data_IF_176393391381
#
_entry.id   IF_176393391381
#
_cell.length_a   1.000
_cell.length_b   1.000
_cell.length_c   1.000
_cell.angle_alpha   90.00
_cell.angle_beta   90.00
_cell.angle_gamma   90.00
#
_symmetry.space_group_name_H-M   'P 1'
#
loop_
_entity.id
_entity.type
_entity.pdbx_description
1 polymer ?
#
# COMPACT_ATOMS: atom_id res chain seq x y z
N UNK A 1 -53.35 110.57 54.17
CA UNK A 1 -53.81 109.61 53.84
C UNK A 1 -52.94 109.03 52.42
N UNK A 2 -52.39 109.87 51.57
CA UNK A 2 -51.25 109.31 50.60
C UNK A 2 -50.28 108.15 51.25
N UNK A 3 -49.77 108.31 52.48
CA UNK A 3 -48.42 107.92 52.94
C UNK A 3 -48.98 106.37 53.13
N UNK A 4 -49.53 106.54 53.84
CA UNK A 4 -50.43 105.14 54.06
C UNK A 4 -51.10 104.13 52.65
N UNK A 5 -51.40 104.77 52.16
CA UNK A 5 -51.98 103.96 50.91
C UNK A 5 -50.40 103.40 49.96
N UNK A 6 -49.52 104.98 49.84
CA UNK A 6 -48.71 104.08 49.09
C UNK A 6 -47.14 103.10 50.06
N UNK A 7 -47.86 102.99 51.09
CA UNK A 7 -47.20 101.88 52.40
C UNK A 7 -47.96 100.70 52.02
N UNK A 8 -48.63 100.54 51.89
CA UNK A 8 -49.57 99.56 52.00
C UNK A 8 -49.43 98.52 50.67
N UNK A 9 -49.30 99.84 49.45
CA UNK A 9 -48.81 99.17 48.41
C UNK A 9 -47.65 98.72 48.22
N UNK A 10 -46.65 98.91 48.46
CA UNK A 10 -45.85 98.64 48.61
C UNK A 10 -45.42 97.22 49.36
N UNK A 11 -46.23 97.27 50.51
CA UNK A 11 -46.25 95.79 51.34
C UNK A 11 -47.01 94.80 50.36
N UNK A 12 -48.47 95.15 49.56
CA UNK A 12 -48.67 94.15 48.98
C UNK A 12 -47.79 93.87 47.75
N UNK A 13 -47.16 94.40 47.47
CA UNK A 13 -45.83 94.38 46.10
C UNK A 13 -44.64 93.41 46.85
N UNK A 14 -44.51 94.21 47.42
CA UNK A 14 -43.47 93.30 48.47
C UNK A 14 -43.60 91.71 48.69
N UNK A 15 -44.80 91.74 49.52
CA UNK A 15 -45.91 90.31 49.54
C UNK A 15 -45.81 89.49 48.22
N UNK A 16 -46.48 90.14 47.36
CA UNK A 16 -46.75 89.42 45.53
C UNK A 16 -45.53 88.83 45.27
N UNK A 17 -43.79 89.63 45.21
CA UNK A 17 -43.07 89.15 44.66
C UNK A 17 -42.11 88.49 45.64
N UNK A 18 -42.48 88.54 47.35
CA UNK A 18 -42.11 87.26 48.08
C UNK A 18 -42.39 85.98 47.75
N UNK A 19 -44.13 85.80 47.29
CA UNK A 19 -44.64 84.29 46.86
C UNK A 19 -44.07 84.08 45.16
N UNK A 20 -43.94 85.29 44.07
CA UNK A 20 -43.64 85.27 43.58
C UNK A 20 -42.33 84.21 43.30
N UNK A 21 -41.35 84.62 44.50
CA UNK A 21 -40.03 84.24 44.63
C UNK A 21 -40.05 82.70 44.84
N UNK A 22 -41.16 82.47 45.86
CA UNK A 22 -40.86 81.20 46.55
C UNK A 22 -41.58 80.26 44.95
N UNK A 23 -42.65 80.46 44.19
CA UNK A 23 -43.12 80.03 43.51
C UNK A 23 -42.14 79.51 42.81
N UNK A 24 -41.48 80.42 42.25
CA UNK A 24 -40.04 80.28 40.97
C UNK A 24 -39.30 79.54 41.26
N UNK A 25 -38.67 79.08 42.75
CA UNK A 25 -38.29 78.85 43.56
C UNK A 25 -38.78 77.52 43.48
N UNK A 26 -39.77 77.18 43.88
CA UNK A 26 -40.57 75.69 43.84
C UNK A 26 -40.30 75.27 42.42
N UNK A 27 -40.92 76.19 41.22
CA UNK A 27 -40.81 75.52 39.80
C UNK A 27 -39.62 75.01 39.42
N UNK A 28 -38.43 75.75 39.85
CA UNK A 28 -36.78 75.34 39.65
C UNK A 28 -36.35 74.26 40.15
N UNK A 29 -37.08 74.01 41.62
CA UNK A 29 -36.52 72.68 42.19
C UNK A 29 -37.72 71.71 41.64
N UNK A 30 -38.90 71.85 41.23
CA UNK A 30 -39.79 70.84 40.30
C UNK A 30 -39.56 70.59 39.10
N UNK A 31 -38.62 71.59 38.41
CA UNK A 31 -37.77 71.50 36.91
C UNK A 31 -36.20 70.89 36.94
N UNK A 32 -36.01 70.77 38.33
CA UNK A 32 -34.52 69.96 38.50
C UNK A 32 -35.02 68.47 37.94
N UNK A 33 -33.81 68.57 36.68
CA UNK A 33 -34.10 67.17 35.88
C UNK A 33 -33.75 65.66 36.82
N UNK A 34 -35.62 64.96 36.33
CA UNK A 34 -35.58 63.77 36.88
C UNK A 34 -34.57 63.14 35.91
N UNK A 35 -33.09 63.48 35.53
CA UNK A 35 -32.23 62.83 35.00
C UNK A 35 -31.40 62.36 35.55
N UNK A 36 -31.58 60.87 36.29
CA UNK A 36 -30.30 60.36 36.44
C UNK A 36 -29.55 59.64 35.42
N UNK A 37 -28.48 60.18 35.69
CA UNK A 37 -27.22 60.34 34.78
C UNK A 37 -26.91 58.92 35.06
N UNK A 38 -27.42 57.78 34.36
CA UNK A 38 -26.94 56.47 34.19
C UNK A 38 -25.42 56.26 33.98
N UNK A 39 -24.96 55.52 34.15
CA UNK A 39 -23.67 55.56 34.65
C UNK A 39 -23.15 55.46 32.52
N UNK A 40 -22.05 56.13 32.15
CA UNK A 40 -22.09 55.75 31.26
C UNK A 40 -21.57 54.66 30.68
N UNK A 41 -22.26 53.68 29.24
CA UNK A 41 -21.47 52.85 29.68
C UNK A 41 -19.99 52.66 29.23
N UNK A 42 -19.79 52.25 29.97
CA UNK A 42 -18.17 51.81 30.54
C UNK A 42 -17.40 50.56 29.83
N UNK A 43 -16.70 50.51 28.89
CA UNK A 43 -16.14 49.48 28.44
C UNK A 43 -15.58 48.71 28.93
N UNK A 44 -15.77 47.53 29.82
CA UNK A 44 -15.44 46.47 30.11
C UNK A 44 -13.77 46.70 29.40
N UNK A 45 -12.73 47.01 30.33
CA UNK A 45 -11.03 46.87 29.34
C UNK A 45 -10.93 45.47 29.04
N UNK A 46 -11.51 44.68 29.59
CA UNK A 46 -11.37 42.74 29.43
C UNK A 46 -11.90 42.42 28.64
N UNK A 47 -11.79 42.14 27.04
CA UNK A 47 -12.37 41.14 26.67
C UNK A 47 -13.17 40.08 26.68
N UNK A 48 -14.63 39.69 27.01
CA UNK A 48 -15.45 38.81 27.45
C UNK A 48 -15.63 37.85 26.87
N UNK A 49 -14.28 37.20 26.44
CA UNK A 49 -13.90 35.60 25.08
C UNK A 49 -12.88 34.83 26.25
N UNK A 50 -12.75 34.05 25.93
CA UNK A 50 -11.51 33.08 26.61
C UNK A 50 -10.14 34.15 26.23
N UNK A 51 -8.89 34.18 27.20
CA UNK A 51 -8.24 35.08 27.18
C UNK A 51 -7.12 34.22 25.95
N UNK A 52 -6.45 34.98 24.88
CA UNK A 52 -6.11 35.05 23.75
C UNK A 52 -4.92 33.57 23.91
N UNK A 53 -4.13 33.65 25.34
CA UNK A 53 -3.00 32.96 25.57
C UNK A 53 -3.99 31.31 25.38
N UNK A 54 -5.20 31.34 25.69
CA UNK A 54 -6.11 30.18 26.17
C UNK A 54 -5.94 29.29 24.56
N UNK A 55 -6.49 30.43 23.78
CA UNK A 55 -6.92 30.06 22.38
C UNK A 55 -5.66 29.44 21.72
N UNK A 56 -4.30 30.25 21.64
CA UNK A 56 -3.14 30.07 20.85
C UNK A 56 -3.05 28.65 21.33
N UNK A 57 -3.12 28.32 23.17
CA UNK A 57 -2.83 26.73 23.10
C UNK A 57 -3.17 25.62 22.51
N UNK A 58 -4.59 26.13 22.52
CA UNK A 58 -5.75 25.19 21.72
C UNK A 58 -5.28 24.80 20.71
N UNK A 59 -4.96 25.90 19.59
CA UNK A 59 -4.45 26.28 18.48
C UNK A 59 -3.65 25.21 18.12
N UNK A 60 -2.76 25.63 18.90
CA UNK A 60 -1.27 24.78 18.79
C UNK A 60 -1.56 23.35 18.91
N UNK A 61 -1.98 22.99 20.10
CA UNK A 61 -2.28 21.53 20.76
C UNK A 61 -2.54 20.93 19.45
N UNK A 62 -3.69 21.35 18.52
CA UNK A 62 -4.71 20.88 17.67
C UNK A 62 -3.52 20.67 16.48
N UNK A 63 -3.25 21.69 16.33
CA UNK A 63 -1.86 21.79 15.31
C UNK A 63 -1.13 20.55 15.23
N UNK A 64 -0.29 20.10 16.77
CA UNK A 64 0.40 19.09 16.72
C UNK A 64 -0.55 17.33 16.58
N UNK A 65 -1.47 17.90 17.63
CA UNK A 65 -2.21 16.23 17.41
C UNK A 65 -2.92 15.72 16.01
N UNK A 66 -3.56 16.62 15.17
CA UNK A 66 -4.12 16.54 14.09
C UNK A 66 -3.35 15.81 12.97
N UNK A 67 -2.20 16.14 13.06
CA UNK A 67 -1.22 15.82 12.07
C UNK A 67 -0.89 13.84 12.28
N UNK A 68 -0.41 13.90 13.53
CA UNK A 68 -0.09 12.76 14.20
C UNK A 68 -1.40 11.49 14.22
N UNK A 69 -2.35 12.17 14.59
CA UNK A 69 -3.85 11.24 14.20
C UNK A 69 -3.79 11.22 12.76
N UNK A 70 -3.69 12.10 11.96
CA UNK A 70 -4.21 11.76 10.58
C UNK A 70 -3.02 10.54 9.90
N UNK A 71 -1.49 10.98 10.74
CA UNK A 71 -0.77 9.79 10.04
C UNK A 71 -0.85 8.66 10.45
N UNK A 72 -2.02 8.57 11.64
CA UNK A 72 -2.16 6.94 12.99
C UNK A 72 -3.61 6.70 11.95
N UNK A 73 -4.15 7.02 11.31
CA UNK A 73 -5.52 6.61 10.80
C UNK A 73 -4.86 6.17 9.46
N UNK A 74 -4.24 6.82 8.43
CA UNK A 74 -3.39 6.50 7.39
C UNK A 74 -2.64 5.17 7.34
N UNK A 75 -2.09 5.15 8.57
CA UNK A 75 -1.50 3.89 9.13
C UNK A 75 -1.82 2.18 9.39
N UNK A 76 -3.35 2.79 9.57
CA UNK A 76 -4.36 1.87 10.27
C UNK A 76 -5.32 1.31 9.26
N UNK A 77 -5.18 2.32 8.03
CA UNK A 77 -5.81 1.72 6.63
C UNK A 77 -4.54 1.60 5.86
N UNK A 78 -3.50 1.04 6.00
CA UNK A 78 -2.33 0.62 5.20
C UNK A 78 -2.63 -0.66 5.12
N UNK A 79 -3.26 -1.69 4.50
CA UNK A 79 -3.26 -2.69 4.36
C UNK A 79 -1.90 -3.71 3.60
N UNK A 80 -0.82 -2.87 3.24
CA UNK A 80 0.50 -3.44 2.80
C UNK A 80 1.40 -3.54 3.34
N UNK A 81 2.06 -4.58 2.73
CA UNK A 81 3.55 -5.00 3.23
C UNK A 81 4.47 -4.01 3.41
N UNK A 82 4.80 -3.50 4.05
CA UNK A 82 6.05 -2.26 3.98
C UNK A 82 7.49 -2.91 4.75
N UNK A 83 7.39 -3.88 5.90
CA UNK A 83 8.48 -3.75 6.64
C UNK A 83 8.54 -5.23 6.76
N UNK A 84 9.83 -6.15 7.01
CA UNK A 84 9.84 -7.23 7.38
C UNK A 84 8.94 -8.05 9.04
N UNK A 85 8.88 -7.01 9.60
CA UNK A 85 8.18 -7.21 10.91
C UNK A 85 6.41 -7.39 10.69
N UNK A 86 5.51 -7.08 9.67
CA UNK A 86 4.31 -7.27 9.47
C UNK A 86 4.15 -8.45 8.90
N UNK A 87 5.30 -9.67 8.10
CA UNK A 87 5.46 -10.69 7.86
C UNK A 87 5.56 -11.77 9.59
N UNK A 88 6.67 -11.24 9.77
CA UNK A 88 6.86 -12.15 11.42
C UNK A 88 6.19 -12.53 12.53
N UNK A 89 5.55 -11.17 12.29
CA UNK A 89 4.28 -11.33 13.18
C UNK A 89 2.65 -12.33 12.83
N UNK A 90 2.81 -12.19 11.57
CA UNK A 90 1.44 -12.42 10.92
C UNK A 90 1.74 -13.85 10.67
N UNK A 91 2.76 -14.39 10.41
CA UNK A 91 3.42 -15.71 9.85
C UNK A 91 4.50 -16.68 10.19
N UNK A 92 4.71 -17.97 10.58
CA UNK A 92 5.72 -18.95 11.09
C UNK A 92 6.27 -18.85 9.74
N UNK A 93 6.35 -18.46 8.52
CA UNK A 93 7.14 -18.59 7.15
C UNK A 93 8.59 -18.35 7.18
N UNK A 94 9.26 -18.63 6.91
CA UNK A 94 10.93 -18.56 7.42
C UNK A 94 10.76 -16.95 5.77
N UNK A 95 11.39 -16.04 6.03
CA UNK A 95 11.95 -15.20 5.09
C UNK A 95 13.58 -15.17 4.55
N UNK A 96 13.07 -16.28 3.45
CA UNK A 96 14.68 -16.66 2.58
C UNK A 96 15.27 -15.96 2.35
N UNK A 97 14.98 -14.51 1.53
CA UNK A 97 15.55 -13.24 0.81
C UNK A 97 14.57 -12.22 0.63
N UNK A 98 15.06 -10.84 0.97
CA UNK A 98 14.19 -9.63 0.52
C UNK A 98 15.46 -9.36 -0.60
N UNK A 99 14.72 -8.48 -2.24
CA UNK A 99 15.07 -8.30 -3.20
C UNK A 99 14.63 -6.91 -3.24
N UNK A 100 15.42 -6.16 -3.32
CA UNK A 100 15.18 -4.08 -3.48
C UNK A 100 14.61 -3.81 -4.48
N UNK A 101 14.11 -2.79 -4.82
CA UNK A 101 12.94 -2.29 -5.85
C UNK A 101 13.98 -1.37 -6.37
N UNK A 102 14.62 -1.80 -7.57
CA UNK A 102 15.34 -0.77 -8.53
C UNK A 102 14.49 -0.75 -10.07
N UNK A 103 13.93 0.60 -9.86
CA UNK A 103 13.65 1.38 -11.02
C UNK A 103 14.32 0.99 -12.66
N UNK A 104 15.85 1.23 -12.35
CA UNK A 104 16.63 1.44 -13.86
C UNK A 104 17.13 0.10 -13.91
N UNK A 105 16.41 -0.85 -13.25
CA UNK A 105 16.70 -2.73 -13.23
C UNK A 105 15.95 -3.07 -13.99
N UNK A 106 16.04 -2.67 -15.41
CA UNK A 106 14.77 -3.24 -16.99
C UNK A 106 15.40 -4.12 -17.27
N UNK A 107 16.55 -5.34 -16.49
CA UNK A 107 17.01 -6.30 -17.15
C UNK A 107 15.99 -7.77 -16.32
N UNK A 108 15.13 -8.49 -17.34
CA UNK A 108 14.93 -10.24 -16.68
C UNK A 108 15.84 -10.80 -16.21
N UNK A 109 16.70 -10.89 -16.84
CA UNK A 109 18.01 -12.02 -16.33
C UNK A 109 19.01 -11.07 -16.05
N UNK A 110 19.28 -11.96 -14.92
CA UNK A 110 20.68 -11.65 -13.81
C UNK A 110 21.70 -12.48 -14.97
N UNK A 111 22.43 -12.32 -15.48
CA UNK A 111 23.75 -12.72 -16.08
C UNK A 111 24.72 -12.03 -14.82
N UNK A 112 26.13 -12.24 -14.93
CA UNK A 112 27.37 -11.98 -14.45
C UNK A 112 27.49 -10.70 -13.77
N UNK A 113 26.55 -9.74 -14.45
CA UNK A 113 26.29 -8.52 -13.78
C UNK A 113 26.78 -7.95 -12.36
N UNK A 114 27.36 -7.31 -11.96
CA UNK A 114 28.13 -6.80 -10.30
C UNK A 114 26.66 -5.90 -9.68
N UNK A 115 25.20 -6.18 -10.15
CA UNK A 115 24.40 -5.26 -8.85
C UNK A 115 23.90 -5.78 -7.92
N UNK A 116 22.94 -4.83 -7.09
CA UNK A 116 22.30 -4.96 -5.69
C UNK A 116 22.01 -6.52 -6.47
N UNK A 117 20.55 -6.43 -6.96
CA UNK A 117 19.75 -7.09 -7.25
C UNK A 117 20.46 -8.64 -6.83
N UNK A 118 21.45 -8.30 -8.19
CA UNK A 118 22.29 -9.24 -8.48
C UNK A 118 22.68 -10.02 -7.16
N UNK A 119 23.47 -9.72 -6.70
CA UNK A 119 23.74 -10.40 -5.20
C UNK A 119 22.76 -10.61 -4.31
N UNK A 120 21.49 -9.95 -3.99
CA UNK A 120 20.56 -10.61 -3.34
C UNK A 120 19.65 -11.94 -3.97
N UNK A 121 19.86 -11.97 -5.40
CA UNK A 121 19.29 -13.39 -5.74
C UNK A 121 20.39 -14.61 -5.79
N UNK A 122 21.78 -13.80 -5.29
CA UNK A 122 22.98 -15.03 -5.13
C UNK A 122 22.47 -15.35 -3.76
N UNK A 123 22.22 -14.51 -2.96
CA UNK A 123 22.46 -14.51 -1.29
C UNK A 123 21.11 -15.52 -1.19
N UNK A 124 19.72 -15.35 -2.34
CA UNK A 124 18.54 -16.34 -1.86
C UNK A 124 18.78 -17.64 -2.26
N UNK A 125 19.47 -17.63 -3.64
CA UNK A 125 19.89 -19.24 -4.06
C UNK A 125 20.74 -19.61 -2.90
N UNK A 126 21.46 -19.11 -2.35
CA UNK A 126 22.27 -19.85 -1.20
C UNK A 126 21.33 -20.17 0.51
N UNK A 127 20.34 -19.59 0.53
CA UNK A 127 19.39 -19.29 1.57
C UNK A 127 18.84 -20.58 1.17
N UNK A 128 18.06 -20.69 -0.21
CA UNK A 128 17.04 -21.77 -0.50
C UNK A 128 17.83 -22.91 -0.69
N UNK A 129 19.13 -23.13 -0.79
CA UNK A 129 19.78 -24.29 -0.48
C UNK A 129 20.10 -25.31 0.65
N UNK A 130 19.84 -24.32 1.60
CA UNK A 130 19.65 -24.52 3.01
C UNK A 130 18.71 -25.13 3.47
N UNK A 131 17.58 -24.68 2.93
CA UNK A 131 15.94 -24.86 3.51
C UNK A 131 15.90 -26.23 2.71
N UNK A 132 16.04 -26.24 1.37
CA UNK A 132 15.56 -27.64 0.40
C UNK A 132 16.06 -28.99 1.24
N UNK A 133 15.28 -30.14 1.66
CA UNK A 133 15.69 -31.48 1.80
C UNK A 133 16.83 -31.60 1.17
N UNK A 134 18.04 -31.93 2.16
CA UNK A 134 19.19 -33.42 1.62
C UNK A 134 18.39 -34.57 1.19
N UNK A 135 17.81 -34.43 0.62
CA UNK A 135 17.41 -36.14 0.47
C UNK A 135 18.67 -37.01 -0.85
N UNK A 136 18.80 -38.45 0.11
CA UNK A 136 20.20 -38.91 -0.79
C UNK A 136 19.73 -39.27 -1.68
N UNK A 137 18.61 -39.25 -2.46
CA UNK A 137 18.08 -39.86 -4.17
C UNK A 137 17.46 -38.41 -4.76
N UNK A 138 19.06 -38.01 -5.26
CA UNK A 138 19.14 -36.49 -5.58
C UNK A 138 18.97 -36.76 -7.15
N UNK A 139 18.03 -38.04 -7.46
CA UNK A 139 17.78 -38.95 -8.78
C UNK A 139 16.30 -37.76 -9.08
N UNK A 140 15.85 -37.42 -8.29
CA UNK A 140 14.33 -36.64 -8.50
C UNK A 140 14.43 -34.78 -8.80
N UNK A 141 15.40 -34.50 -8.32
CA UNK A 141 15.35 -32.83 -8.83
C UNK A 141 14.77 -32.44 -7.42
N UNK A 142 14.91 -30.95 -7.19
CA UNK A 142 14.20 -30.15 -6.38
C UNK A 142 12.70 -29.13 -7.79
N UNK A 143 11.76 -29.50 -6.84
CA UNK A 143 10.88 -28.71 -7.04
C UNK A 143 10.48 -27.08 -6.52
N UNK A 144 10.18 -26.45 -7.09
CA UNK A 144 10.03 -24.85 -6.61
C UNK A 144 8.99 -24.32 -7.03
N UNK A 145 7.88 -24.19 -6.42
CA UNK A 145 6.83 -23.47 -6.87
C UNK A 145 7.17 -22.00 -6.45
N UNK A 146 7.18 -21.00 -6.75
CA UNK A 146 6.93 -19.58 -6.97
C UNK A 146 4.92 -19.44 -7.51
N UNK A 147 4.41 -18.54 -6.21
CA UNK A 147 3.31 -18.07 -6.13
C UNK A 147 2.92 -16.71 -4.79
N UNK A 148 2.07 -15.85 -5.58
CA UNK A 148 2.28 -14.80 -4.51
C UNK A 148 0.37 -14.50 -4.71
N UNK A 149 0.24 -13.41 -3.68
CA UNK A 149 -1.38 -13.09 -3.10
C UNK A 149 -1.88 -12.52 -4.15
N UNK A 150 -1.12 -11.60 -4.74
CA UNK A 150 -1.69 -10.65 -6.06
C UNK A 150 -1.11 -11.05 -7.44
N UNK A 151 -1.63 -10.63 -8.33
CA UNK A 151 -0.86 -9.89 -9.48
C UNK A 151 -0.36 -8.95 -9.78
N UNK A 152 0.78 -9.03 -10.17
CA UNK A 152 2.26 -7.80 -10.18
C UNK A 152 2.81 -7.72 -8.97
N UNK A 153 2.66 -9.03 -7.95
CA UNK A 153 3.59 -8.86 -6.99
C UNK A 153 5.52 -9.26 -7.62
N UNK A 154 5.73 -9.49 -8.84
CA UNK A 154 6.95 -9.52 -9.12
C UNK A 154 7.26 -11.30 -9.44
N UNK A 155 6.24 -12.49 -9.24
CA UNK A 155 6.80 -13.77 -9.09
C UNK A 155 6.98 -13.97 -10.35
N UNK A 156 7.25 -13.65 -11.87
CA UNK A 156 7.40 -14.44 -13.07
C UNK A 156 8.79 -13.38 -12.65
N UNK A 157 9.00 -12.01 -12.54
CA UNK A 157 10.79 -11.75 -12.05
C UNK A 157 11.42 -12.21 -11.50
N UNK A 158 11.01 -13.09 -10.29
CA UNK A 158 11.26 -13.84 -8.69
C UNK A 158 12.38 -14.96 -9.60
N UNK A 159 10.56 -15.99 -10.24
CA UNK A 159 10.97 -17.22 -11.01
C UNK A 159 12.29 -16.53 -11.79
N UNK A 160 12.24 -16.10 -12.84
CA UNK A 160 13.44 -16.08 -14.00
C UNK A 160 14.42 -15.56 -12.99
N UNK A 161 14.98 -14.84 -12.65
CA UNK A 161 16.04 -14.14 -12.33
C UNK A 161 16.94 -15.65 -10.97
N UNK A 162 15.69 -16.00 -10.68
CA UNK A 162 16.46 -17.09 -9.19
C UNK A 162 16.69 -18.31 -10.22
N UNK A 163 15.90 -18.38 -11.83
CA UNK A 163 16.28 -19.44 -12.30
C UNK A 163 17.52 -19.60 -13.03
N UNK A 164 18.00 -18.35 -13.41
CA UNK A 164 19.23 -17.91 -14.12
C UNK A 164 20.18 -18.28 -13.01
N UNK A 165 20.40 -17.55 -12.05
CA UNK A 165 21.35 -17.40 -11.15
C UNK A 165 21.49 -19.23 -10.48
N UNK A 166 20.74 -20.01 -10.91
CA UNK A 166 20.77 -21.32 -9.86
C UNK A 166 21.58 -22.08 -11.36
N UNK A 167 20.87 -21.47 -12.41
CA UNK A 167 21.78 -22.05 -13.99
C UNK A 167 23.17 -21.66 -13.85
N UNK A 168 23.25 -20.47 -13.53
CA UNK A 168 24.53 -19.76 -13.73
C UNK A 168 25.69 -20.93 -12.55
N UNK A 169 25.24 -21.57 -11.33
CA UNK A 169 25.85 -22.47 -10.51
C UNK A 169 25.95 -23.51 -11.23
N UNK A 170 25.87 -24.01 -12.49
CA UNK A 170 26.11 -25.07 -13.00
C UNK A 170 24.98 -25.99 -12.66
N UNK A 171 23.58 -25.75 -12.33
CA UNK A 171 22.62 -26.67 -12.05
C UNK A 171 21.80 -26.36 -13.50
N UNK A 172 21.17 -28.13 -13.87
CA UNK A 172 20.34 -27.51 -14.80
C UNK A 172 19.12 -26.83 -14.37
N UNK A 173 18.09 -26.22 -14.66
CA UNK A 173 16.99 -25.68 -14.55
C UNK A 173 15.93 -25.57 -15.63
N UNK A 174 14.52 -26.27 -15.61
CA UNK A 174 13.25 -25.73 -15.74
C UNK A 174 12.54 -24.71 -15.26
N UNK A 175 12.68 -23.69 -16.00
CA UNK A 175 11.40 -23.30 -15.40
C UNK A 175 10.22 -22.88 -16.47
N UNK A 176 9.02 -23.50 -15.82
CA UNK A 176 7.59 -23.54 -16.32
C UNK A 176 7.10 -22.87 -16.12
N UNK A 177 6.09 -21.83 -16.62
CA UNK A 177 5.33 -20.96 -16.94
C UNK A 177 3.57 -20.97 -17.22
N UNK A 178 3.15 -21.19 -15.59
CA UNK A 178 1.77 -21.46 -16.03
C UNK A 178 1.51 -20.57 -15.84
N UNK A 179 1.25 -19.49 -16.05
CA UNK A 179 -0.09 -18.52 -16.21
C UNK A 179 -0.89 -18.11 -16.55
N UNK A 180 -1.79 -19.48 -17.35
CA UNK A 180 -2.74 -19.64 -18.28
C UNK A 180 -4.09 -18.58 -18.38
N UNK A 181 -3.69 -17.59 -17.58
CA UNK A 181 -4.57 -16.43 -17.12
C UNK A 181 -4.65 -15.45 -18.06
N UNK A 182 -3.15 -14.62 -17.98
CA UNK A 182 -2.48 -13.33 -18.78
C UNK A 182 -1.97 -14.22 -19.77
N UNK A 183 -2.39 -13.20 -20.90
CA UNK A 183 -1.47 -13.31 -22.26
C UNK A 183 0.04 -12.59 -22.38
N UNK A 184 0.56 -12.19 -20.93
CA UNK A 184 1.74 -11.55 -20.47
C UNK A 184 2.50 -12.62 -20.03
N UNK A 185 3.39 -13.28 -20.80
CA UNK A 185 4.80 -13.81 -20.42
C UNK A 185 5.87 -13.29 -20.74
N UNK A 186 6.60 -13.62 -19.70
CA UNK A 186 7.61 -13.29 -19.24
C UNK A 186 8.14 -13.07 -20.53
N UNK A 187 8.53 -11.35 -20.78
CA UNK A 187 9.52 -10.55 -21.93
C UNK A 187 10.60 -11.10 -21.87
N UNK A 188 11.44 -12.25 -22.62
CA UNK A 188 12.55 -11.94 -22.62
C UNK A 188 12.95 -11.66 -24.14
N UNK A 189 13.94 -10.44 -24.09
CA UNK A 189 14.84 -10.11 -25.51
C UNK A 189 14.46 -11.46 -26.78
N UNK A 190 15.53 -12.05 -26.13
CA UNK A 190 16.07 -12.96 -26.65
C UNK A 190 15.04 -14.09 -27.39
N UNK A 191 13.97 -14.15 -26.49
CA UNK A 191 12.72 -15.12 -26.61
C UNK A 191 11.35 -14.16 -27.31
N UNK A 192 11.52 -12.97 -27.33
CA UNK A 192 10.19 -11.96 -28.39
C UNK A 192 10.21 -11.94 -29.46
N UNK A 193 9.36 -12.74 -29.97
CA UNK A 193 9.62 -12.92 -31.72
C UNK A 193 9.22 -14.60 -31.66
N UNK A 194 9.89 -15.12 -31.54
CA UNK A 194 9.60 -16.55 -31.42
C UNK A 194 8.35 -17.38 -30.96
N UNK A 195 7.77 -18.24 -31.85
CA UNK A 195 6.60 -18.77 -32.29
C UNK A 195 5.87 -18.47 -30.52
N UNK A 196 4.85 -18.13 -30.64
CA UNK A 196 3.58 -18.67 -29.64
C UNK A 196 3.07 -19.55 -29.48
N UNK A 197 4.12 -20.79 -29.65
CA UNK A 197 3.97 -22.26 -29.34
C UNK A 197 4.24 -22.51 -27.72
N UNK A 198 3.56 -22.79 -26.45
CA UNK A 198 3.91 -23.22 -25.37
C UNK A 198 3.13 -24.09 -24.50
N UNK A 199 3.11 -24.31 -23.30
CA UNK A 199 2.56 -25.00 -22.44
C UNK A 199 0.93 -25.68 -22.96
N UNK A 200 0.37 -24.34 -23.04
CA UNK A 200 -1.23 -24.43 -23.28
C UNK A 200 -1.42 -25.34 -24.66
N UNK A 201 -0.54 -25.28 -25.67
CA UNK A 201 -0.98 -26.29 -26.80
C UNK A 201 -0.60 -27.86 -26.65
N UNK A 202 0.39 -27.93 -25.72
CA UNK A 202 0.70 -28.90 -25.30
C UNK A 202 -0.74 -29.60 -24.73
N UNK A 203 -1.12 -29.33 -23.73
CA UNK A 203 -2.16 -29.35 -22.85
C UNK A 203 -3.42 -29.51 -23.54
N UNK A 204 -3.60 -28.82 -24.73
CA UNK A 204 -4.61 -29.30 -25.02
C UNK A 204 -4.79 -29.99 -26.39
N UNK A 205 -3.56 -30.86 -26.49
CA UNK A 205 -3.51 -31.71 -27.70
C UNK A 205 -3.11 -30.88 -29.00
N UNK A 206 -3.13 -29.86 -29.17
CA UNK A 206 -2.30 -29.30 -30.01
C UNK A 206 -0.81 -29.25 -31.08
N UNK A 207 -0.19 -29.76 -30.16
CA UNK A 207 1.18 -29.77 -30.18
C UNK A 207 1.48 -31.38 -29.01
N UNK A 208 1.98 -32.31 -29.78
CA UNK A 208 2.35 -33.77 -29.43
C UNK A 208 3.91 -33.61 -28.74
N UNK A 209 4.44 -32.88 -29.47
CA UNK A 209 6.02 -32.60 -29.13
C UNK A 209 6.41 -31.69 -28.20
N UNK A 210 7.05 -32.78 -27.03
CA UNK A 210 7.42 -31.71 -25.58
C UNK A 210 8.93 -30.61 -26.16
N UNK A 211 9.88 -31.22 -27.05
CA UNK A 211 10.58 -30.73 -27.77
C UNK A 211 10.14 -29.13 -28.52
N UNK A 212 9.23 -29.05 -28.74
CA UNK A 212 8.52 -28.34 -29.85
C UNK A 212 8.53 -26.88 -28.93
N UNK A 213 8.05 -26.81 -27.86
CA UNK A 213 7.65 -26.24 -26.36
C UNK A 213 8.56 -25.52 -25.76
N UNK A 214 10.15 -26.01 -26.27
CA UNK A 214 11.41 -25.63 -25.38
C UNK A 214 12.22 -24.85 -25.54
N UNK A 215 12.31 -23.98 -25.06
CA UNK A 215 13.12 -22.90 -25.60
C UNK A 215 14.31 -22.88 -23.91
N UNK A 216 15.46 -22.69 -24.82
CA UNK A 216 17.21 -22.32 -24.29
C UNK A 216 17.70 -21.09 -24.54
N UNK A 217 18.30 -20.46 -23.89
CA UNK A 217 18.47 -19.18 -24.10
C UNK A 217 20.37 -19.12 -24.34
N UNK A 218 20.82 -18.71 -25.45
CA UNK A 218 22.37 -18.65 -25.73
C UNK A 218 23.31 -18.70 -24.24
N UNK A 219 22.71 -17.38 -23.87
CA UNK A 219 23.40 -16.68 -22.33
C UNK A 219 23.70 -17.75 -21.13
N UNK A 220 22.39 -18.72 -21.22
CA UNK A 220 22.14 -19.40 -20.03
C UNK A 220 21.89 -20.87 -20.67
N UNK A 221 22.75 -21.41 -20.80
CA UNK A 221 22.60 -22.99 -21.67
C UNK A 221 22.03 -24.39 -20.80
N UNK A 222 21.92 -23.65 -19.31
CA UNK A 222 21.77 -24.74 -18.75
C UNK A 222 19.97 -24.31 -18.20
N UNK A 223 19.26 -23.15 -18.54
CA UNK A 223 18.22 -22.74 -18.57
C UNK A 223 17.34 -23.11 -19.31
N UNK A 224 15.96 -24.14 -19.19
CA UNK A 224 15.58 -24.37 -20.51
C UNK A 224 14.14 -23.84 -19.82
N UNK A 225 13.20 -23.17 -20.69
CA UNK A 225 12.11 -22.26 -20.82
C UNK A 225 11.06 -22.78 -21.31
N UNK A 226 10.15 -23.25 -20.42
CA UNK A 226 8.93 -23.88 -20.96
C UNK A 226 7.65 -22.45 -21.00
N UNK A 227 7.60 -21.96 -21.91
CA UNK A 227 6.45 -20.49 -21.58
C UNK A 227 4.83 -21.08 -21.91
N UNK A 228 4.00 -19.93 -21.33
CA UNK A 228 2.82 -20.80 -21.19
C UNK A 228 2.05 -20.96 -22.86
N UNK A 229 2.44 -20.26 -23.61
CA UNK A 229 1.32 -20.05 -24.99
C UNK A 229 0.57 -18.93 -24.90
N UNK A 230 -0.22 -19.55 -26.18
CA UNK A 230 -1.88 -19.02 -26.36
C UNK A 230 -2.69 -19.33 -24.56
N UNK A 231 -3.64 -18.15 -24.50
CA UNK A 231 -4.76 -18.63 -23.45
C UNK A 231 -5.87 -19.37 -24.19
N UNK A 232 -5.63 -20.91 -22.76
CA UNK A 232 -7.02 -21.61 -23.32
C UNK A 232 -8.25 -21.31 -22.61
N UNK A 233 -9.21 -22.06 -23.06
CA UNK A 233 -10.62 -21.66 -22.46
C UNK A 233 -10.56 -22.20 -21.18
N UNK A 234 -10.28 -23.39 -20.84
CA UNK A 234 -10.78 -24.27 -19.21
C UNK A 234 -8.97 -24.06 -18.75
N UNK A 235 -8.27 -23.14 -18.10
CA UNK A 235 -7.24 -23.74 -17.20
C UNK A 235 -7.04 -24.09 -16.30
N UNK A 236 -8.11 -24.26 -15.75
CA UNK A 236 -8.19 -25.79 -14.93
C UNK A 236 -8.20 -26.97 -14.97
N UNK A 237 -9.34 -26.93 -15.77
CA UNK A 237 -9.23 -28.58 -16.39
C UNK A 237 -7.85 -29.37 -16.93
N UNK A 238 -7.04 -28.28 -17.77
CA UNK A 238 -5.73 -28.89 -18.06
C UNK A 238 -4.76 -29.23 -17.07
N UNK A 239 -4.77 -28.56 -16.04
CA UNK A 239 -3.56 -28.93 -14.58
C UNK A 239 -3.87 -29.94 -14.09
N UNK A 240 -5.32 -30.69 -14.12
CA UNK A 240 -5.59 -31.60 -13.79
C UNK A 240 -5.57 -32.84 -14.80
N UNK A 241 -5.66 -32.93 -15.70
CA UNK A 241 -5.50 -33.74 -17.10
C UNK A 241 -4.25 -34.47 -16.90
N UNK A 242 -4.67 -35.93 -17.34
CA UNK A 242 -2.69 -36.76 -17.49
C UNK A 242 -1.74 -35.62 -18.56
N UNK A 243 -2.26 -35.34 -19.46
CA UNK A 243 -1.05 -34.29 -20.21
C UNK A 243 -0.05 -33.67 -19.10
N UNK A 244 -0.90 -33.09 -18.17
CA UNK A 244 0.16 -32.32 -16.95
C UNK A 244 0.76 -33.32 -16.59
N UNK A 245 0.82 -34.10 -15.55
CA UNK A 245 1.90 -35.42 -16.19
C UNK A 245 2.90 -36.09 -16.61
N UNK A 246 2.22 -35.95 -18.09
CA UNK A 246 3.31 -36.13 -18.87
C UNK A 246 4.09 -35.61 -18.90
N UNK A 247 4.00 -34.09 -19.10
CA UNK A 247 4.69 -33.28 -19.04
C UNK A 247 5.63 -33.14 -17.73
N UNK A 248 5.16 -33.17 -16.61
CA UNK A 248 5.99 -33.19 -15.28
C UNK A 248 6.89 -34.13 -15.45
N UNK A 249 6.76 -35.85 -16.08
CA UNK A 249 7.65 -36.86 -16.40
C UNK A 249 8.71 -36.52 -17.03
N UNK A 250 8.12 -35.83 -18.27
CA UNK A 250 9.13 -35.71 -19.56
C UNK A 250 10.22 -34.34 -19.35
N UNK A 251 10.04 -33.60 -18.62
CA UNK A 251 10.25 -32.46 -17.72
C UNK A 251 11.35 -32.96 -16.62
N UNK A 252 11.17 -34.18 -15.74
CA UNK A 252 12.21 -34.96 -15.25
C UNK A 252 13.00 -35.62 -15.88
N UNK A 253 12.72 -36.45 -17.20
CA UNK A 253 13.87 -36.89 -17.84
C UNK A 253 14.56 -36.73 -18.56
N UNK A 254 13.83 -35.84 -19.22
CA UNK A 254 14.94 -35.13 -20.27
C UNK A 254 15.74 -34.42 -19.55
N UNK A 255 15.67 -33.40 -18.18
CA UNK A 255 16.45 -32.67 -17.96
C UNK A 255 17.82 -33.41 -16.94
N UNK A 256 16.92 -34.76 -16.61
CA UNK A 256 17.70 -35.90 -16.15
C UNK A 256 18.99 -36.68 -17.08
N UNK A 257 20.32 -36.16 -17.14
CA UNK A 257 21.79 -37.29 -18.28
C UNK A 257 21.44 -37.58 -16.64
N UNK A 258 22.54 -38.92 -17.09
CA UNK A 258 22.99 -39.76 -15.91
C UNK A 258 24.43 -39.17 -15.37
N UNK A 259 24.64 -38.32 -15.07
CA UNK A 259 25.18 -37.54 -13.88
C UNK A 259 24.76 -37.17 -13.10
N UNK A 260 24.88 -37.09 -11.80
CA UNK A 260 24.82 -36.68 -10.15
C UNK A 260 24.42 -34.98 -10.23
N UNK A 261 23.86 -34.57 -11.40
CA UNK A 261 23.81 -33.13 -11.10
C UNK A 261 21.98 -32.84 -10.97
N UNK A 262 22.25 -32.25 -9.49
CA UNK A 262 20.86 -31.59 -8.52
C UNK A 262 20.18 -30.75 -9.78
N UNK A 263 18.58 -31.00 -10.09
CA UNK A 263 18.16 -30.56 -11.00
C UNK A 263 17.26 -29.79 -10.04
N UNK A 264 16.76 -28.38 -10.96
CA UNK A 264 15.64 -27.24 -10.56
C UNK A 264 14.65 -27.01 -11.34
N UNK A 265 13.08 -27.18 -10.74
CA UNK A 265 12.04 -27.09 -11.11
C UNK A 265 11.39 -26.21 -10.68
N UNK A 266 11.09 -25.50 -11.62
CA UNK A 266 10.61 -24.07 -10.85
C UNK A 266 8.93 -23.84 -11.78
N UNK A 267 8.51 -23.77 -10.64
CA UNK A 267 6.73 -23.37 -11.41
C UNK A 267 6.48 -22.16 -10.71
N UNK A 268 5.90 -20.96 -11.58
CA UNK A 268 5.22 -19.91 -11.84
C UNK A 268 4.01 -20.07 -12.04
N UNK A 269 3.27 -19.78 -10.62
CA UNK A 269 1.48 -20.22 -10.41
C UNK A 269 0.85 -19.05 -10.24
N UNK A 270 0.05 -18.39 -10.85
CA UNK A 270 -0.92 -17.57 -10.36
C UNK A 270 -1.73 -17.70 -9.40
N UNK A 271 -2.02 -17.14 -8.44
CA UNK A 271 -2.58 -17.28 -6.61
C UNK A 271 -3.83 -17.65 -6.88
N UNK A 272 -4.55 -17.24 -7.42
CA UNK A 272 -6.53 -17.97 -7.33
C UNK A 272 -6.02 -19.18 -7.93
N UNK A 273 -5.10 -20.10 -8.61
CA UNK A 273 -5.92 -21.38 -8.08
C UNK A 273 -5.27 -22.42 -6.94
N UNK A 274 -5.31 -21.31 -6.44
CA UNK A 274 -5.21 -22.14 -4.52
C UNK A 274 -6.39 -22.37 -4.04
N UNK A 275 -7.64 -20.97 -4.85
CA UNK A 275 -8.76 -21.16 -3.89
C UNK A 275 -9.69 -22.10 -4.58
N UNK A 276 -9.41 -22.41 -5.57
CA UNK A 276 -10.47 -23.20 -6.14
C UNK A 276 -10.13 -25.23 -6.06
N UNK A 277 -8.56 -25.12 -5.39
CA UNK A 277 -8.27 -26.40 -4.99
C UNK A 277 -8.73 -27.19 -3.77
N UNK A 278 -9.11 -26.02 -3.18
CA UNK A 278 -9.75 -26.25 -2.34
C UNK A 278 -10.85 -25.75 -1.39
N UNK A 279 -11.65 -25.90 -2.55
CA UNK A 279 -13.37 -26.08 -2.68
C UNK A 279 -14.25 -27.35 -3.71
N UNK A 280 -12.86 -27.57 -4.19
CA UNK A 280 -13.19 -29.35 -4.35
C UNK A 280 -13.19 -30.48 -3.39
N UNK A 281 -14.67 -30.61 -3.05
CA UNK A 281 -15.17 -31.63 -1.92
C UNK A 281 -14.27 -32.95 -2.18
N UNK A 282 -13.68 -33.56 -1.69
CA UNK A 282 -13.54 -35.09 -1.33
C UNK A 282 -14.34 -36.11 -1.30
N UNK A 283 -15.24 -36.37 -2.62
CA UNK A 283 -15.70 -37.20 -2.60
C UNK A 283 -15.06 -38.60 -2.73
#
# INVERSE_FOLDING_TARGET
QEINRQRQTKEKLFLYLLQRKEETAISSISTASNYRKLDPAIASGKPLGTPDSQLQLVGLSIGFILPIFIIYLLDLFNNKITQRIDITENSDAPIIAEISYDPSFNTMLIGNTRSVIAEQFRIFRSNLQFLLPKNNDDKLGKIILVTSSMSGEGKSFVSLNLASVISLSGKKVALLEFDLRKLKSISIPELDGVTSIGISNYLTGQVTDLASIHKSLASFPLLHIYRTGPLPYNPADLIIGDAMGQLMEYVKDNLNPIKRETMFKMISIDSQFRENARTTPST
#
